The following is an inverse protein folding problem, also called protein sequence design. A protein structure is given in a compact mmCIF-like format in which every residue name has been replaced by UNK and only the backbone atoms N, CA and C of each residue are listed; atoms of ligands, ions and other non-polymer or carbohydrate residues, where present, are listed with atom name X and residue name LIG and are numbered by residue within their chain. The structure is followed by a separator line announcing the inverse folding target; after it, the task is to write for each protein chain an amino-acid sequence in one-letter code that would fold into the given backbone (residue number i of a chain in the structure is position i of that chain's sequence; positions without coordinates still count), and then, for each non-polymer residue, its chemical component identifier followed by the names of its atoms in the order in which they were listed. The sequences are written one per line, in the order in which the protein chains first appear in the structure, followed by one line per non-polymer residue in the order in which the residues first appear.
data_IF_126370885120
#
_entry.id   IF_126370885120
#
_cell.length_a   1.000
_cell.length_b   1.000
_cell.length_c   1.000
_cell.angle_alpha   90.00
_cell.angle_beta   90.00
_cell.angle_gamma   90.00
#
_symmetry.space_group_name_H-M   'P 1'
#
loop_
_entity.id
_entity.type
_entity.pdbx_description
1 polymer ?
#
# COMPACT_ATOMS: atom_id res chain seq x y z
N UNK A 1 -2.95 -7.38 -20.73
CA UNK A 1 -2.26 -5.84 -20.22
C UNK A 1 -3.17 -5.68 -18.84
N UNK A 2 -2.39 -5.41 -18.26
CA UNK A 2 -2.61 -4.58 -16.86
C UNK A 2 -3.81 -3.60 -16.96
N UNK A 3 -4.77 -3.39 -15.92
CA UNK A 3 -5.61 -2.34 -16.22
C UNK A 3 -4.81 -0.70 -15.74
N UNK A 4 -5.45 0.23 -15.96
CA UNK A 4 -4.88 1.41 -15.51
C UNK A 4 -4.62 1.59 -14.17
N UNK A 5 -5.68 1.07 -13.33
CA UNK A 5 -5.62 0.98 -12.06
C UNK A 5 -4.72 0.26 -11.52
N UNK A 6 -3.76 -0.31 -12.05
CA UNK A 6 -2.53 -1.09 -11.98
C UNK A 6 -1.59 -0.55 -12.03
N UNK A 7 -1.79 0.29 -13.12
CA UNK A 7 -0.88 1.06 -13.99
C UNK A 7 -0.22 2.33 -12.70
N UNK A 8 -1.11 3.04 -12.47
CA UNK A 8 -1.34 3.97 -11.59
C UNK A 8 -0.88 3.63 -10.18
N UNK A 9 -1.40 2.30 -9.61
CA UNK A 9 -0.82 1.78 -8.30
C UNK A 9 0.91 1.79 -8.41
N UNK A 10 1.44 1.34 -9.52
CA UNK A 10 2.90 1.28 -9.64
C UNK A 10 3.53 2.45 -9.47
N UNK A 11 3.13 3.64 -9.93
CA UNK A 11 3.34 4.98 -10.00
C UNK A 11 3.42 5.14 -8.25
N UNK A 12 2.05 5.27 -7.62
CA UNK A 12 2.29 5.52 -6.47
C UNK A 12 2.77 4.65 -5.53
N UNK A 13 3.29 3.65 -5.90
CA UNK A 13 4.55 2.63 -4.86
C UNK A 13 5.87 3.50 -5.51
N UNK A 14 6.06 4.29 -5.76
CA UNK A 14 7.43 5.10 -6.64
C UNK A 14 7.88 5.84 -4.77
N UNK A 15 6.71 6.59 -4.27
CA UNK A 15 6.55 7.25 -2.93
C UNK A 15 6.78 6.17 -1.99
N UNK A 16 6.74 5.11 -1.89
CA UNK A 16 7.10 4.15 -1.14
C UNK A 16 8.43 3.92 -0.88
N UNK A 17 8.91 3.79 -2.22
CA UNK A 17 10.55 3.58 -2.21
C UNK A 17 11.27 4.73 -2.05
N UNK A 18 10.62 5.95 -2.22
CA UNK A 18 11.36 7.25 -1.78
C UNK A 18 11.59 7.11 0.11
N UNK A 19 10.47 6.74 0.65
CA UNK A 19 10.52 6.67 1.99
C UNK A 19 11.52 5.16 2.30
N UNK A 20 11.63 4.34 1.89
CA UNK A 20 12.36 3.11 1.88
C UNK A 20 13.85 3.85 1.72
N UNK A 21 14.52 4.45 1.08
CA UNK A 21 15.86 5.08 0.52
C UNK A 21 16.08 5.54 1.18
N UNK A 22 14.85 6.80 1.89
CA UNK A 22 15.50 7.88 3.37
C UNK A 22 15.76 7.18 4.41
N UNK A 23 14.71 6.09 4.57
CA UNK A 23 15.27 5.09 5.61
C UNK A 23 16.79 4.66 6.02
N UNK A 24 17.14 4.07 4.50
CA UNK A 24 18.34 3.70 4.28
C UNK A 24 19.55 4.74 4.41
N UNK A 25 19.54 5.66 3.55
CA UNK A 25 20.34 6.66 3.67
C UNK A 25 20.52 7.28 5.66
N UNK A 26 19.16 7.34 5.84
CA UNK A 26 19.52 7.52 7.44
C UNK A 26 20.30 6.68 8.39
N UNK A 27 19.84 5.62 7.99
CA UNK A 27 20.77 4.45 8.65
C UNK A 27 22.07 4.25 8.22
N UNK A 28 22.46 4.83 7.08
CA UNK A 28 24.13 4.72 6.76
C UNK A 28 24.49 5.63 7.67
N UNK A 29 23.83 6.71 7.34
CA UNK A 29 24.87 8.24 7.81
C UNK A 29 25.23 8.14 9.51
N UNK A 30 24.02 7.47 10.07
CA UNK A 30 24.13 7.05 11.61
C UNK A 30 25.28 5.87 12.23
N UNK A 31 25.30 5.31 11.12
CA UNK A 31 26.60 4.24 11.20
C UNK A 31 27.68 4.81 10.86
N UNK A 32 27.98 5.97 9.87
CA UNK A 32 28.88 6.40 9.50
C UNK A 32 29.64 7.46 10.63
N UNK A 33 28.60 8.07 11.50
CA UNK A 33 28.43 8.95 12.52
C UNK A 33 29.10 8.18 13.94
N UNK A 34 28.63 6.68 14.18
CA UNK A 34 28.97 6.11 15.22
C UNK A 34 30.44 5.57 14.59
N UNK A 35 30.64 5.21 13.65
CA UNK A 35 32.06 4.94 13.48
C UNK A 35 33.24 6.20 13.29
N UNK A 36 32.52 7.25 13.15
CA UNK A 36 33.66 8.27 13.05
C UNK A 36 34.00 8.86 14.61
N UNK A 37 32.85 8.83 15.97
CA UNK A 37 33.13 9.17 17.12
C UNK A 37 34.20 8.20 17.71
N UNK A 38 34.57 6.73 17.27
CA UNK A 38 35.03 6.32 17.62
C UNK A 38 36.38 6.24 17.04
N UNK A 39 37.03 7.31 15.93
CA UNK A 39 38.68 7.10 15.32
C UNK A 39 38.94 8.46 16.05
N UNK A 40 38.59 9.17 16.76
CA UNK A 40 39.24 9.96 17.60
C UNK A 40 40.29 11.17 16.52
N UNK A 41 39.61 11.68 15.15
CA UNK A 41 40.37 12.13 14.97
C UNK A 41 39.82 12.87 13.37
N UNK A 42 40.22 14.03 13.22
CA UNK A 42 39.39 15.51 12.33
C UNK A 42 38.53 15.63 11.81
N UNK A 43 37.47 14.71 11.88
CA UNK A 43 36.37 14.67 11.61
C UNK A 43 34.87 15.00 12.47
N UNK A 44 35.56 15.65 13.32
CA UNK A 44 34.51 16.15 14.19
C UNK A 44 33.99 17.42 13.96
N UNK A 45 34.52 18.00 12.79
CA UNK A 45 34.03 20.08 12.44
C UNK A 45 32.82 19.07 11.56
N UNK A 46 32.92 18.08 10.40
CA UNK A 46 32.10 17.16 9.53
C UNK A 46 30.74 16.89 10.75
N UNK A 47 31.13 15.78 11.42
CA UNK A 47 30.21 15.85 12.53
C UNK A 47 29.38 16.58 13.55
N UNK A 48 29.87 17.93 13.55
CA UNK A 48 29.20 19.19 14.28
C UNK A 48 28.38 19.85 13.22
N UNK A 49 28.97 20.35 12.13
CA UNK A 49 27.78 20.44 11.03
C UNK A 49 26.28 19.45 10.38
N UNK A 50 27.03 18.12 10.56
CA UNK A 50 26.20 17.16 10.49
C UNK A 50 24.88 16.92 11.40
N UNK A 51 25.45 16.70 12.56
CA UNK A 51 24.29 16.85 14.11
C UNK A 51 23.25 17.92 14.08
N UNK A 52 23.67 18.69 13.31
CA UNK A 52 22.87 20.18 13.15
C UNK A 52 21.59 20.00 12.30
N UNK A 53 21.77 18.97 11.85
CA UNK A 53 20.90 18.29 10.40
C UNK A 53 19.68 17.23 10.97
N UNK A 54 20.42 16.47 12.31
CA UNK A 54 20.15 15.42 12.41
C UNK A 54 19.75 15.73 13.89
N UNK A 55 18.73 15.99 14.52
CA UNK A 55 18.36 15.96 15.77
C UNK A 55 18.33 14.52 16.87
N UNK A 56 19.34 14.03 17.59
CA UNK A 56 19.50 13.17 17.99
C UNK A 56 18.01 12.59 19.46
N UNK A 57 17.12 11.96 18.98
CA UNK A 57 16.45 11.84 19.81
C UNK A 57 16.51 11.19 21.32
N UNK A 58 17.00 11.92 22.49
CA UNK A 58 17.24 11.81 23.60
C UNK A 58 16.50 10.76 24.34
N UNK A 59 16.98 10.07 25.17
CA UNK A 59 16.83 9.07 25.76
C UNK A 59 15.52 8.17 26.07
N UNK A 60 14.91 7.25 25.56
CA UNK A 60 13.96 7.11 25.72
C UNK A 60 12.98 7.30 24.42
N UNK A 61 13.33 8.40 23.40
CA UNK A 61 12.88 8.34 22.33
C UNK A 61 12.66 7.27 20.98
N UNK A 62 11.46 6.77 20.48
CA UNK A 62 11.89 6.62 19.00
C UNK A 62 12.92 6.83 18.26
N UNK A 63 13.62 6.13 17.53
CA UNK A 63 14.24 5.76 16.56
C UNK A 63 13.94 6.88 15.34
N UNK A 64 14.40 7.80 14.80
CA UNK A 64 13.51 8.85 13.83
C UNK A 64 13.00 7.57 12.31
N UNK A 65 13.19 6.58 12.31
CA UNK A 65 13.54 5.93 11.24
C UNK A 65 12.61 5.22 11.53
N UNK A 66 11.71 4.80 12.54
CA UNK A 66 10.40 4.24 13.38
C UNK A 66 9.32 4.77 12.86
N UNK A 67 9.37 6.42 12.32
CA UNK A 67 8.16 6.79 12.28
C UNK A 67 8.08 6.87 10.55
N UNK A 68 9.22 7.27 9.69
CA UNK A 68 9.49 6.71 8.24
C UNK A 68 8.76 5.31 7.80
N UNK A 69 9.13 4.52 9.09
CA UNK A 69 8.12 3.13 8.86
C UNK A 69 6.47 3.08 8.74
N UNK A 70 6.73 3.49 10.15
CA UNK A 70 4.94 3.76 9.92
C UNK A 70 4.37 4.29 9.09
N UNK A 71 4.66 5.86 8.60
CA UNK A 71 4.50 6.45 7.90
C UNK A 71 4.22 5.70 6.13
N UNK A 72 5.06 4.70 6.16
CA UNK A 72 5.30 3.88 4.65
C UNK A 72 4.05 2.89 4.46
N UNK A 73 4.11 2.46 5.59
CA UNK A 73 2.93 1.33 6.05
C UNK A 73 2.17 2.00 5.97
N UNK A 74 0.83 2.84 6.72
CA UNK A 74 -0.05 3.54 5.98
C UNK A 74 -0.34 4.22 4.53
N UNK A 75 0.96 4.84 4.03
CA UNK A 75 0.67 4.87 3.32
C UNK A 75 0.41 3.85 1.51
N UNK A 76 0.78 2.96 1.85
CA UNK A 76 0.92 1.46 0.93
C UNK A 76 -0.55 1.02 1.19
N UNK A 77 -0.94 0.83 1.97
CA UNK A 77 -2.55 0.22 2.91
C UNK A 77 -3.23 1.58 1.62
N UNK A 78 -3.11 2.68 1.81
CA UNK A 78 -3.54 3.91 1.43
C UNK A 78 -3.77 3.76 0.05
N UNK A 79 -2.38 3.65 -0.39
CA UNK A 79 -2.65 3.50 -2.15
C UNK A 79 -2.97 2.34 -2.40
N UNK A 80 -3.25 0.73 -1.52
CA UNK A 80 -4.15 -0.10 -2.37
C UNK A 80 -5.47 0.35 -2.19
N UNK A 81 -5.98 0.61 -1.03
CA UNK A 81 -7.29 1.47 -0.92
C UNK A 81 -7.41 2.16 -2.37
N UNK A 82 -6.76 3.10 -2.72
CA UNK A 82 -6.79 3.60 -3.88
C UNK A 82 -7.00 2.85 -5.04
N UNK A 83 -6.22 1.95 -5.42
CA UNK A 83 -5.90 1.01 -6.56
C UNK A 83 -7.20 0.25 -6.59
N UNK A 84 -8.06 -0.16 -5.55
CA UNK A 84 -9.93 -1.10 -5.10
C UNK A 84 -10.27 0.22 -5.78
N UNK A 85 -10.65 0.93 -5.81
CA UNK A 85 -11.53 1.97 -6.07
C UNK A 85 -10.87 2.83 -7.52
N UNK A 86 -9.98 2.58 -7.51
CA UNK A 86 -9.81 3.03 -9.25
C UNK A 86 -9.94 1.79 -10.48
N UNK A 87 -9.99 0.75 -9.79
CA UNK A 87 -10.08 -0.51 -10.22
C UNK A 87 -11.55 -0.97 -10.33
N UNK A 88 -12.21 -0.26 -9.28
CA UNK A 88 -13.81 -0.85 -9.27
C UNK A 88 -14.40 0.66 -10.12
N UNK A 89 -13.70 1.56 -10.37
CA UNK A 89 -14.04 2.57 -11.21
C UNK A 89 -14.00 2.20 -12.98
N UNK A 90 -12.67 1.68 -12.98
CA UNK A 90 -12.51 1.51 -14.76
C UNK A 90 -13.57 0.17 -15.11
N UNK A 91 -13.63 -0.74 -14.35
CA UNK A 91 -14.32 -1.86 -15.02
C UNK A 91 -16.30 -1.16 -14.25
N UNK A 92 -16.29 -0.44 -13.62
CA UNK A 92 -17.65 -0.02 -13.69
C UNK A 92 -17.90 0.78 -14.84
N UNK A 93 -17.17 1.73 -15.30
CA UNK A 93 -17.44 2.39 -16.67
C UNK A 93 -17.42 1.41 -17.83
N UNK A 94 -16.73 0.51 -17.73
CA UNK A 94 -17.35 -0.77 -19.11
C UNK A 94 -18.39 -1.50 -18.84
N UNK A 95 -18.98 -1.41 -18.08
CA UNK A 95 -20.35 -1.86 -17.35
C UNK A 95 -21.79 -1.10 -17.52
N UNK A 96 -20.83 0.17 -16.76
CA UNK A 96 -22.49 0.90 -17.11
C UNK A 96 -22.12 1.77 -17.84
N UNK A 97 -21.16 1.99 -18.52
CA UNK A 97 -20.93 3.59 -19.42
C UNK A 97 -22.01 3.87 -20.36
N UNK A 98 -22.83 2.88 -21.11
CA UNK A 98 -23.57 2.94 -22.16
C UNK A 98 -24.66 3.06 -21.68
N UNK A 99 -25.28 2.41 -20.59
CA UNK A 99 -26.55 2.30 -19.90
C UNK A 99 -26.90 3.44 -18.81
N UNK A 100 -26.43 4.27 -18.69
CA UNK A 100 -26.84 5.23 -17.48
C UNK A 100 -26.15 6.71 -18.13
N UNK A 101 -27.25 7.86 -17.58
CA UNK A 101 -26.70 9.26 -18.54
C UNK A 101 -25.34 9.67 -17.82
N UNK A 102 -25.27 9.73 -16.75
CA UNK A 102 -24.08 9.93 -15.83
C UNK A 102 -23.61 9.02 -15.23
N UNK A 103 -22.59 7.85 -15.98
CA UNK A 103 -22.32 6.75 -15.27
C UNK A 103 -20.96 6.77 -14.21
N UNK A 104 -20.54 7.59 -13.98
CA UNK A 104 -19.44 8.30 -13.12
C UNK A 104 -20.37 8.52 -11.78
N UNK A 105 -21.86 8.99 -11.92
CA UNK A 105 -22.46 8.98 -10.53
C UNK A 105 -22.72 8.05 -9.72
N UNK A 106 -23.14 7.21 -10.90
CA UNK A 106 -23.81 5.65 -10.60
C UNK A 106 -22.68 5.02 -9.64
N UNK A 107 -21.37 4.89 -10.76
CA UNK A 107 -20.54 4.19 -10.10
C UNK A 107 -19.86 4.38 -8.66
N UNK A 108 -19.83 5.91 -8.38
CA UNK A 108 -19.93 6.76 -7.09
C UNK A 108 -20.25 6.50 -6.16
N UNK A 109 -22.10 6.02 -6.25
CA UNK A 109 -23.65 5.94 -5.55
C UNK A 109 -22.43 4.00 -4.97
N UNK A 110 -22.28 3.57 -5.93
CA UNK A 110 -22.24 1.86 -5.94
C UNK A 110 -20.83 1.69 -5.18
N UNK A 111 -20.04 2.56 -5.44
CA UNK A 111 -18.63 2.60 -4.17
C UNK A 111 -18.54 2.75 -2.89
N UNK A 112 -17.28 2.31 -2.71
CA UNK A 112 -17.36 2.42 -0.90
C UNK A 112 -17.09 3.63 -0.83
N UNK A 113 -18.10 5.05 0.12
CA UNK A 113 -17.20 6.33 0.94
C UNK A 113 -16.81 5.81 1.70
N UNK A 114 -15.25 5.74 2.08
CA UNK A 114 -14.28 6.06 2.86
C UNK A 114 -14.72 4.54 4.27
N UNK A 115 -14.65 3.44 3.75
CA UNK A 115 -14.25 1.84 4.56
C UNK A 115 -12.81 1.71 4.03
N UNK A 116 -12.41 0.84 4.55
CA UNK A 116 -10.62 0.74 4.57
C UNK A 116 -11.45 -1.03 3.13
N UNK A 117 -10.47 -1.09 2.45
CA UNK A 117 -10.79 -2.18 1.60
C UNK A 117 -10.46 -3.55 2.11
N UNK A 118 -11.27 -3.98 3.38
CA UNK A 118 -11.75 -5.65 3.69
C UNK A 118 -11.75 -6.46 2.77
N UNK A 119 -11.79 -7.58 2.89
CA UNK A 119 -11.74 -8.81 2.37
C UNK A 119 -13.33 -8.17 1.52
N UNK A 120 -14.73 -8.16 2.73
CA UNK A 120 -15.70 -7.88 2.81
C UNK A 120 -16.11 -6.91 1.93
N UNK A 121 -15.26 -5.58 2.58
CA UNK A 121 -15.89 -4.60 1.43
C UNK A 121 -15.23 -4.34 -0.08
N UNK A 122 -14.47 -5.42 -0.37
CA UNK A 122 -13.78 -5.29 -1.93
C UNK A 122 -14.82 -6.40 -2.58
N UNK A 123 -14.93 -7.43 -1.89
CA UNK A 123 -16.05 -8.49 -2.49
C UNK A 123 -17.51 -7.76 -2.85
N UNK A 124 -18.11 -6.79 -1.75
CA UNK A 124 -19.23 -6.15 -1.63
C UNK A 124 -19.41 -4.61 -3.22
N UNK A 125 -17.76 -4.01 -3.00
CA UNK A 125 -17.70 -3.43 -3.95
C UNK A 125 -17.83 -3.60 -4.87
N UNK A 126 -17.27 -4.86 -5.43
CA UNK A 126 -17.55 -5.21 -6.78
C UNK A 126 -18.21 -6.05 -7.29
N UNK A 127 -18.91 -6.52 -6.05
CA UNK A 127 -20.74 -7.27 -5.99
C UNK A 127 -21.60 -6.02 -6.49
N UNK A 128 -21.48 -4.76 -6.44
CA UNK A 128 -22.39 -3.91 -6.98
C UNK A 128 -22.56 -3.95 -8.49
N UNK A 129 -21.16 -4.20 -8.90
CA UNK A 129 -21.25 -4.39 -10.75
C UNK A 129 -21.41 -5.78 -10.83
N UNK A 130 -22.26 -6.59 -10.05
CA UNK A 130 -22.28 -7.97 -10.26
C UNK A 130 -21.57 -9.28 -10.81
N UNK A 131 -20.31 -8.86 -9.68
CA UNK A 131 -19.02 -9.19 -10.07
C UNK A 131 -18.27 -9.74 -8.48
N UNK A 132 -18.75 -10.70 -8.45
CA UNK A 132 -19.18 -11.96 -6.80
C UNK A 132 -17.86 -12.25 -6.38
N UNK A 133 -17.55 -12.26 -5.10
CA UNK A 133 -16.43 -13.27 -4.79
C UNK A 133 -14.88 -13.09 -5.50
N UNK A 134 -14.71 -11.46 -5.52
CA UNK A 134 -13.08 -11.56 -6.43
C UNK A 134 -12.57 -11.69 -5.82
N UNK A 135 -12.58 -11.80 -4.10
CA UNK A 135 -11.18 -11.93 -2.76
C UNK A 135 -11.24 -13.44 -3.00
N UNK A 136 -11.95 -14.17 -3.65
CA UNK A 136 -12.09 -15.75 -2.88
C UNK A 136 -11.39 -16.88 -3.78
N UNK A 137 -10.96 -16.48 -4.68
CA UNK A 137 -10.39 -17.37 -6.03
C UNK A 137 -8.92 -16.96 -5.54
N UNK A 138 -8.35 -15.52 -5.14
CA UNK A 138 -7.34 -15.05 -5.08
C UNK A 138 -5.91 -16.12 -4.16
N UNK A 139 -5.27 -16.90 -4.74
CA UNK A 139 -3.66 -17.21 -4.22
C UNK A 139 -3.03 -17.69 -5.09
N UNK A 140 -1.83 -17.81 -4.14
CA UNK A 140 -0.25 -17.82 -5.00
C UNK A 140 0.48 -19.19 -4.56
N UNK A 141 1.84 -19.39 -5.31
CA UNK A 141 2.36 -20.27 -4.19
C UNK A 141 3.05 -19.95 -3.05
N UNK A 142 2.74 -20.86 -2.13
CA UNK A 142 2.46 -20.96 -0.65
C UNK A 142 1.93 -19.92 -0.24
N UNK A 143 0.76 -19.11 -0.71
CA UNK A 143 -0.24 -18.32 0.11
C UNK A 143 -1.84 -18.55 -0.41
N UNK A 144 -2.50 -19.67 0.12
CA UNK A 144 -3.53 -19.64 0.31
C UNK A 144 -4.04 -19.11 0.49
N UNK A 145 -5.93 -18.35 -0.10
CA UNK A 145 -6.85 -18.01 0.24
C UNK A 145 -6.73 -17.06 1.08
N UNK A 146 -7.04 -18.51 2.58
CA UNK A 146 -7.16 -18.21 3.64
C UNK A 146 -6.32 -16.93 4.42
N UNK A 147 -5.04 -17.34 3.55
CA UNK A 147 -4.02 -16.45 4.22
C UNK A 147 -3.97 -15.15 3.58
N UNK A 148 -4.29 -15.06 2.49
CA UNK A 148 -4.20 -13.82 1.96
C UNK A 148 -6.00 -12.87 2.51
N UNK A 149 -6.43 -13.49 2.70
CA UNK A 149 -7.32 -12.57 3.76
C UNK A 149 -7.14 -12.16 4.94
N UNK A 150 -6.28 -13.26 5.37
CA UNK A 150 -5.48 -12.75 6.77
C UNK A 150 -4.84 -11.76 7.16
N UNK A 151 -3.86 -12.28 5.98
CA UNK A 151 -2.62 -10.67 5.54
C UNK A 151 -3.35 -9.39 5.26
N UNK A 152 -4.05 -9.72 4.40
CA UNK A 152 -4.74 -8.06 4.18
C UNK A 152 -5.95 -7.84 5.26
N UNK A 153 -6.05 -8.13 6.37
CA UNK A 153 -6.94 -7.83 7.62
C UNK A 153 -5.65 -7.18 8.72
N UNK A 154 -4.90 -7.68 8.77
CA UNK A 154 -3.56 -7.88 9.80
C UNK A 154 -3.41 -6.32 9.48
N UNK A 155 -2.92 -6.40 7.90
CA UNK A 155 -2.34 -5.04 7.62
C UNK A 155 -3.17 -4.01 7.37
N UNK A 156 -4.51 -4.07 7.13
CA UNK A 156 -5.85 -2.97 7.61
C UNK A 156 -5.96 -2.64 9.38
N UNK A 157 -5.65 -3.70 10.05
CA UNK A 157 -5.59 -3.52 11.27
C UNK A 157 -4.46 -2.61 11.46
N UNK A 158 -3.34 -3.20 11.57
CA UNK A 158 -2.39 -2.48 11.85
C UNK A 158 -2.04 -0.94 11.68
N UNK A 159 -2.29 -0.50 10.12
CA UNK A 159 -2.91 0.64 9.72
C UNK A 159 -3.96 1.43 10.64
N UNK A 160 -4.53 0.81 11.06
CA UNK A 160 -5.80 1.45 11.93
C UNK A 160 -4.59 1.94 13.13
N UNK A 161 -4.45 0.67 14.03
CA UNK A 161 -3.43 1.11 14.82
C UNK A 161 -2.75 2.44 14.85
N UNK A 162 -1.91 2.14 13.84
CA UNK A 162 -0.73 3.24 13.57
C UNK A 162 -1.42 4.58 13.56
N UNK A 163 -3.01 4.84 12.47
CA UNK A 163 -3.31 6.32 12.15
C UNK A 163 -4.44 6.74 13.51
N UNK A 164 -4.53 6.08 15.23
CA UNK A 164 -4.96 6.07 15.84
C UNK A 164 -3.72 6.76 16.96
N UNK A 165 -2.62 6.52 16.57
CA UNK A 165 -1.84 6.80 17.55
C UNK A 165 -0.85 5.96 18.08
N UNK A 166 -1.04 4.62 17.94
CA UNK A 166 -0.55 3.52 18.44
C UNK A 166 1.03 3.56 18.27
N UNK A 167 1.76 3.12 18.48
CA UNK A 167 3.02 2.73 18.62
C UNK A 167 3.90 1.52 18.60
N UNK A 168 3.09 1.19 17.03
CA UNK A 168 3.60 -0.32 16.34
C UNK A 168 4.91 -0.03 16.20
N UNK A 169 5.66 -1.15 16.25
CA UNK A 169 7.07 -1.26 16.39
C UNK A 169 7.63 -1.55 14.99
N UNK A 170 7.27 -0.67 13.64
CA UNK A 170 7.09 -1.23 12.58
C UNK A 170 8.59 -1.00 11.84
N UNK A 171 9.34 -2.15 11.52
CA UNK A 171 10.76 -2.29 11.10
C UNK A 171 10.13 -2.38 9.23
N UNK A 172 11.89 -2.18 8.51
CA UNK A 172 11.93 -1.77 7.11
C UNK A 172 11.78 -2.85 6.29
N UNK A 173 11.87 -4.02 6.86
CA UNK A 173 11.21 -5.87 6.88
C UNK A 173 9.60 -5.47 6.66
N UNK A 174 9.05 -5.33 7.41
CA UNK A 174 7.74 -5.03 7.27
C UNK A 174 6.86 -4.14 6.20
N UNK A 175 7.85 -3.29 6.06
CA UNK A 175 7.25 -2.65 5.22
C UNK A 175 7.77 -2.90 4.09
N UNK A 176 8.34 -3.27 3.68
CA UNK A 176 8.91 -4.40 2.51
C UNK A 176 8.03 -5.32 2.19
N UNK A 177 7.83 -5.91 3.07
CA UNK A 177 7.19 -7.33 3.15
C UNK A 177 5.72 -7.16 2.77
N UNK A 178 4.72 -6.28 2.92
CA UNK A 178 3.72 -5.39 2.80
C UNK A 178 3.79 -5.31 1.35
N UNK A 179 5.00 -4.34 1.01
CA UNK A 179 4.86 -3.80 -0.71
C UNK A 179 4.97 -4.64 -1.24
N UNK A 180 5.81 -6.09 -1.23
CA UNK A 180 5.70 -6.89 -2.13
C UNK A 180 4.13 -7.89 -1.84
N UNK A 181 3.60 -8.23 -0.81
CA UNK A 181 2.49 -8.94 -1.00
C UNK A 181 0.86 -7.91 -1.28
N UNK A 182 1.38 -6.39 -0.96
CA UNK A 182 0.13 -5.41 -2.30
C UNK A 182 0.51 -5.28 -3.48
N UNK A 183 1.29 -5.54 -4.25
CA UNK A 183 1.94 -6.09 -5.31
C UNK A 183 1.37 -7.13 -6.22
N UNK A 184 1.63 -8.20 -4.89
CA UNK A 184 1.06 -9.59 -5.74
C UNK A 184 -0.19 -9.42 -5.75
N UNK A 185 -1.09 -9.02 -4.26
CA UNK A 185 -2.55 -9.10 -4.18
C UNK A 185 -2.91 -8.07 -5.44
N UNK A 186 -2.56 -6.52 -5.53
CA UNK A 186 -3.06 -6.29 -6.73
C UNK A 186 -3.00 -6.98 -8.20
N UNK A 187 -2.05 -7.52 -8.34
CA UNK A 187 -1.93 -8.46 -9.78
C UNK A 187 -3.04 -9.42 -9.78
N UNK A 188 -3.07 -10.31 -8.93
CA UNK A 188 -4.00 -10.87 -8.78
C UNK A 188 -5.88 -10.97 -8.42
N UNK A 189 -5.33 -9.67 -8.26
CA UNK A 189 -7.43 -9.12 -8.13
C UNK A 189 -7.59 -8.32 -9.33
N UNK A 190 -6.73 -7.77 -9.77
CA UNK A 190 -6.61 -7.43 -11.69
C UNK A 190 -7.07 -8.33 -12.43
N UNK A 191 -6.29 -9.46 -12.67
CA UNK A 191 -6.43 -10.48 -13.10
C UNK A 191 -8.19 -11.30 -12.66
N UNK A 192 -8.26 -10.98 -11.92
CA UNK A 192 -9.76 -11.51 -11.44
C UNK A 192 -10.61 -11.04 -12.32
N UNK A 193 -10.74 -9.15 -11.39
CA UNK A 193 -11.67 -8.43 -11.94
C UNK A 193 -11.81 -9.08 -13.33
N UNK A 194 -10.74 -9.00 -14.23
CA UNK A 194 -10.35 -8.72 -15.83
C UNK A 194 -11.40 -10.18 -16.02
N UNK A 195 -11.43 -11.49 -15.61
CA UNK A 195 -11.72 -12.72 -16.21
C UNK A 195 -13.16 -12.59 -15.15
N UNK A 196 -13.92 -12.27 -14.45
CA UNK A 196 -15.51 -11.86 -13.66
C UNK A 196 -15.55 -10.70 -14.84
N UNK A 197 -14.87 -9.76 -15.42
CA UNK A 197 -15.96 -9.07 -16.15
C UNK A 197 -16.02 -9.39 -17.67
N UNK A 198 -15.30 -9.99 -18.15
CA UNK A 198 -15.41 -10.47 -19.35
C UNK A 198 -16.85 -11.43 -20.06
N UNK A 199 -17.78 -11.75 -19.04
CA UNK A 199 -18.93 -12.26 -19.49
C UNK A 199 -19.88 -10.90 -19.41
N UNK A 200 -19.75 -10.04 -18.53
CA UNK A 200 -20.40 -8.39 -19.17
C UNK A 200 -20.40 -7.92 -20.12
N UNK A 201 -18.82 -7.34 -19.79
CA UNK A 201 -18.37 -6.75 -21.14
C UNK A 201 -18.04 -7.55 -22.93
N UNK A 202 -18.18 -8.47 -22.61
CA UNK A 202 -18.43 -9.65 -24.49
C UNK A 202 -17.18 -9.38 -24.53
N UNK A 203 -15.87 -8.96 -24.26
CA UNK A 203 -14.37 -9.08 -24.12
C UNK A 203 -13.77 -8.60 -22.96
N UNK A 204 -11.88 -9.21 -22.60
CA UNK A 204 -11.46 -9.02 -21.93
C UNK A 204 -11.52 -7.49 -21.74
N UNK A 205 -11.36 -6.92 -20.70
CA UNK A 205 -11.47 -5.45 -21.00
C UNK A 205 -9.66 -4.49 -20.59
N UNK A 206 -8.99 -5.43 -20.73
CA UNK A 206 -7.16 -5.53 -20.71
C UNK A 206 -6.46 -6.68 -20.94
#
# INVERSE_FOLDING_TARGET
MPSQARENLNIRLRDVDQLLNAHTAITKFKNAEAAAQRLTGDLSQAANVFNALVTDPGRGKPKEVDALNRAAYVLLTSHFQGFVDDLHKEVGLLIIGNNAEEPEDVIKMLGNNRANPHVNVVNRIFASLGLYDVMDQISWRNCNNRSVKKRLTTALETRNKIAHGARESITKANVTQLKDFVVLLADALDAEVRIKAHPRIGHYPW
#
